data_IF_820066923495
#
_entry.id   IF_820066923495
#
_cell.length_a   1.000
_cell.length_b   1.000
_cell.length_c   1.000
_cell.angle_alpha   90.00
_cell.angle_beta   90.00
_cell.angle_gamma   90.00
#
_symmetry.space_group_name_H-M   'P 1'
#
loop_
_entity.id
_entity.type
_entity.pdbx_description
1 polymer ?
#
# COMPACT_ATOMS: atom_id res chain seq x y z
N UNK A 1 4.73 23.19 17.84
CA UNK A 1 3.12 22.36 18.52
C UNK A 1 3.36 21.78 19.29
N UNK A 2 2.92 21.88 20.67
CA UNK A 2 3.11 21.10 21.41
C UNK A 2 2.06 19.98 21.56
N UNK A 3 2.83 18.78 21.86
CA UNK A 3 2.52 17.14 21.91
C UNK A 3 2.18 16.86 22.81
N UNK A 4 0.39 16.87 23.13
CA UNK A 4 -0.17 16.09 24.08
C UNK A 4 0.41 15.23 25.31
N UNK A 5 0.53 15.90 26.13
CA UNK A 5 1.41 15.16 27.17
C UNK A 5 0.18 13.45 27.33
N UNK A 6 1.33 12.29 27.50
CA UNK A 6 0.58 11.40 27.63
C UNK A 6 -0.01 11.06 28.53
N UNK A 7 -1.64 11.24 28.74
CA UNK A 7 -2.51 10.84 29.70
C UNK A 7 -1.75 9.21 30.30
N UNK A 8 -1.31 8.73 31.15
CA UNK A 8 -0.88 7.68 31.98
C UNK A 8 -1.66 6.63 32.00
N UNK A 9 -1.35 6.16 31.03
CA UNK A 9 -2.03 4.43 30.71
C UNK A 9 -3.13 4.05 31.48
N UNK A 10 -3.99 4.64 32.40
CA UNK A 10 -5.23 3.72 32.80
C UNK A 10 -6.13 3.65 31.57
N UNK A 11 -6.04 5.20 30.63
CA UNK A 11 -7.32 4.38 29.84
C UNK A 11 -7.11 3.33 28.56
N UNK A 12 -5.77 3.12 28.24
CA UNK A 12 -5.48 2.31 27.56
C UNK A 12 -5.62 0.84 27.86
N UNK A 13 -5.40 0.50 29.06
CA UNK A 13 -5.45 -0.63 29.79
C UNK A 13 -7.25 -0.84 30.50
N UNK A 14 -8.48 0.47 30.18
CA UNK A 14 -9.10 -0.26 30.26
C UNK A 14 -9.82 -0.74 29.15
N UNK A 15 -9.05 0.15 27.72
CA UNK A 15 -9.71 0.10 26.23
C UNK A 15 -9.58 -1.44 25.91
N UNK A 16 -8.25 -1.91 26.51
CA UNK A 16 -7.47 -3.76 25.96
C UNK A 16 -8.52 -4.64 26.67
N UNK A 17 -8.83 -4.47 28.45
CA UNK A 17 -9.97 -5.17 28.85
C UNK A 17 -11.08 -4.92 28.16
N UNK A 18 -11.86 -4.09 27.85
CA UNK A 18 -13.06 -3.77 27.15
C UNK A 18 -12.84 -4.51 25.86
N UNK A 19 -11.98 -4.86 25.10
CA UNK A 19 -11.61 -5.30 24.17
C UNK A 19 -11.74 -6.78 24.16
N UNK A 20 -11.00 -7.28 25.46
CA UNK A 20 -10.95 -9.19 25.70
C UNK A 20 -12.14 -9.25 26.19
N UNK A 21 -13.05 -8.15 26.45
CA UNK A 21 -14.71 -8.56 27.13
C UNK A 21 -15.50 -8.89 25.68
N UNK A 22 -15.53 -7.60 24.57
CA UNK A 22 -16.17 -7.57 23.54
C UNK A 22 -15.66 -9.22 22.56
N UNK A 23 -14.34 -9.61 22.97
CA UNK A 23 -14.20 -10.99 22.08
C UNK A 23 -14.63 -11.98 22.72
N UNK A 24 -14.63 -12.13 23.76
CA UNK A 24 -15.63 -13.09 24.42
C UNK A 24 -16.72 -12.88 24.73
N UNK A 25 -17.31 -11.83 24.31
CA UNK A 25 -18.66 -11.87 24.17
C UNK A 25 -19.04 -12.58 22.71
N UNK A 26 -17.96 -12.52 21.53
CA UNK A 26 -18.82 -12.22 20.52
C UNK A 26 -17.70 -14.28 20.17
N UNK A 27 -17.18 -14.83 21.42
CA UNK A 27 -16.91 -16.06 21.03
C UNK A 27 -15.36 -16.38 20.01
N UNK A 28 -14.91 -14.99 19.97
CA UNK A 28 -13.64 -14.80 19.08
C UNK A 28 -12.21 -15.10 19.92
N UNK A 29 -10.77 -15.61 19.24
CA UNK A 29 -10.95 -16.34 18.42
C UNK A 29 -11.88 -17.70 18.05
N UNK A 30 -12.33 -17.91 17.26
CA UNK A 30 -12.45 -18.98 16.84
C UNK A 30 -12.00 -20.37 17.33
N UNK A 31 -12.22 -21.64 17.71
CA UNK A 31 -11.86 -22.19 17.72
C UNK A 31 -10.60 -22.92 16.78
N UNK A 32 -9.79 -23.81 16.84
CA UNK A 32 -8.83 -24.05 15.81
C UNK A 32 -9.43 -25.07 14.77
N UNK A 33 -9.69 -25.18 14.19
CA UNK A 33 -10.34 -25.70 13.07
C UNK A 33 -9.77 -26.33 11.78
N UNK A 34 -8.42 -26.15 11.19
CA UNK A 34 -8.03 -26.48 10.15
C UNK A 34 -6.54 -27.67 10.71
N UNK A 35 -6.57 -29.12 10.55
CA UNK A 35 -5.68 -29.88 11.16
C UNK A 35 -4.20 -29.07 10.61
N UNK A 36 -3.55 -29.80 11.29
CA UNK A 36 -1.65 -29.44 10.70
C UNK A 36 -1.46 -30.33 10.13
N UNK A 37 -0.65 -29.82 9.27
CA UNK A 37 -0.09 -30.77 7.93
C UNK A 37 1.52 -30.52 8.17
N UNK A 38 2.30 -31.64 7.69
CA UNK A 38 3.85 -31.72 7.66
C UNK A 38 3.81 -32.72 5.97
N UNK A 39 4.98 -32.13 5.05
CA UNK A 39 5.50 -32.77 4.29
C UNK A 39 6.93 -32.86 4.28
N UNK A 40 7.85 -33.80 3.93
CA UNK A 40 8.73 -34.53 3.90
C UNK A 40 9.54 -34.32 5.18
N UNK A 41 8.52 -34.12 6.60
CA UNK A 41 9.26 -33.49 7.93
C UNK A 41 8.99 -32.30 8.40
N UNK A 42 8.69 -31.79 7.27
CA UNK A 42 8.61 -30.00 7.32
C UNK A 42 7.13 -29.62 8.06
N UNK A 43 7.09 -28.99 8.79
CA UNK A 43 5.91 -28.66 9.11
C UNK A 43 5.35 -27.14 8.12
N UNK A 44 3.74 -28.02 7.64
CA UNK A 44 3.36 -26.57 6.70
C UNK A 44 2.32 -25.52 7.07
N UNK A 45 2.60 -24.69 7.35
CA UNK A 45 1.74 -23.57 7.57
C UNK A 45 0.47 -23.37 6.84
N UNK A 46 -0.57 -23.17 7.28
CA UNK A 46 -2.05 -22.89 6.56
C UNK A 46 -2.09 -21.36 5.89
N UNK A 47 -1.47 -20.48 6.02
CA UNK A 47 -1.02 -19.26 5.74
C UNK A 47 0.06 -18.59 6.32
N UNK A 48 0.66 -18.31 5.13
CA UNK A 48 1.87 -17.25 5.13
C UNK A 48 1.27 -15.65 4.63
N UNK A 49 1.68 -15.16 5.84
CA UNK A 49 1.68 -13.07 5.00
C UNK A 49 2.63 -12.81 4.76
N UNK A 50 3.23 -11.96 3.84
CA UNK A 50 3.96 -11.02 3.34
C UNK A 50 3.76 -9.56 2.91
N UNK A 51 4.19 -9.04 4.65
CA UNK A 51 3.83 -7.78 4.19
C UNK A 51 3.48 -7.61 6.10
N UNK A 52 3.67 -7.08 7.20
CA UNK A 52 3.09 -6.28 8.19
C UNK A 52 2.54 -5.51 8.58
N UNK A 53 2.12 -4.44 7.63
CA UNK A 53 2.09 -2.98 7.71
C UNK A 53 0.37 -3.27 8.08
N UNK A 54 -0.69 -2.65 7.39
CA UNK A 54 -2.21 -2.48 7.97
C UNK A 54 -2.73 -2.97 7.27
N UNK A 55 -2.48 -3.62 6.21
CA UNK A 55 -3.26 -4.77 5.14
C UNK A 55 -2.77 -5.88 5.92
N UNK A 56 -1.67 -6.20 5.98
CA UNK A 56 -1.17 -7.64 6.71
C UNK A 56 -1.68 -7.80 7.68
N UNK A 57 -1.87 -6.97 8.54
CA UNK A 57 -2.04 -7.24 9.98
C UNK A 57 -3.32 -6.79 10.27
N UNK A 58 -4.59 -6.40 9.17
CA UNK A 58 -5.74 -6.60 9.19
C UNK A 58 -6.12 -8.36 8.72
N UNK A 59 -5.60 -8.64 7.68
CA UNK A 59 -5.55 -10.24 6.88
C UNK A 59 -5.31 -11.02 8.40
N UNK A 60 -4.08 -11.15 8.84
CA UNK A 60 -3.44 -12.02 10.18
C UNK A 60 -4.72 -11.93 11.26
N UNK A 61 -4.86 -11.02 11.69
CA UNK A 61 -5.96 -10.75 12.74
C UNK A 61 -7.40 -11.17 12.20
N UNK A 62 -7.76 -11.27 10.72
CA UNK A 62 -8.57 -11.94 10.56
C UNK A 62 -8.51 -13.35 10.89
N UNK A 63 -7.77 -13.31 9.99
CA UNK A 63 -7.40 -15.07 9.54
C UNK A 63 -7.64 -15.63 11.76
N UNK A 64 -6.72 -15.40 12.09
CA UNK A 64 -6.97 -15.55 13.73
C UNK A 64 -8.13 -15.68 14.11
N UNK A 65 -9.02 -14.69 14.43
CA UNK A 65 -10.43 -14.62 14.65
C UNK A 65 -11.51 -15.70 13.88
N UNK A 66 -11.14 -15.94 12.79
CA UNK A 66 -11.63 -16.93 12.08
C UNK A 66 -11.09 -18.37 12.41
N UNK A 67 -10.55 -18.64 13.35
CA UNK A 67 -10.12 -19.89 14.08
C UNK A 67 -8.83 -20.77 13.15
N UNK A 68 -8.08 -20.14 12.35
CA UNK A 68 -7.38 -20.19 11.27
C UNK A 68 -5.65 -19.70 12.02
N UNK A 69 -5.31 -20.49 12.89
CA UNK A 69 -4.11 -20.26 14.02
C UNK A 69 -2.43 -20.59 13.48
N UNK A 70 -2.39 -21.75 12.81
CA UNK A 70 -1.20 -21.52 11.64
C UNK A 70 -0.34 -20.83 10.83
N UNK A 71 -0.97 -19.57 11.05
CA UNK A 71 -0.70 -18.08 10.70
C UNK A 71 0.59 -17.70 10.95
N UNK A 72 1.21 -17.12 10.17
CA UNK A 72 2.52 -16.29 10.27
C UNK A 72 3.01 -15.13 9.05
N UNK A 73 2.96 -13.76 9.85
CA UNK A 73 3.32 -12.85 9.58
C UNK A 73 5.03 -12.29 9.20
N UNK A 74 5.28 -12.06 7.78
CA UNK A 74 6.60 -11.77 7.68
C UNK A 74 6.91 -10.25 6.97
N UNK A 75 7.99 -9.38 7.66
CA UNK A 75 7.97 -7.92 7.19
C UNK A 75 9.27 -7.55 6.96
N UNK A 76 9.73 -7.37 5.74
CA UNK A 76 11.09 -6.95 5.82
C UNK A 76 11.83 -5.77 6.44
N UNK A 77 10.92 -5.17 7.09
CA UNK A 77 11.32 -3.85 8.16
C UNK A 77 11.69 -4.00 8.95
N UNK A 78 12.01 -3.62 10.25
CA UNK A 78 12.09 -3.62 11.10
C UNK A 78 11.13 -2.89 11.69
N UNK A 79 10.85 -3.46 13.37
CA UNK A 79 9.59 -3.22 13.81
C UNK A 79 9.40 -1.95 14.03
N UNK A 80 7.59 -1.49 14.22
CA UNK A 80 7.39 -0.22 14.15
C UNK A 80 8.03 0.39 12.90
N UNK A 81 8.47 -0.06 11.91
CA UNK A 81 8.25 0.78 10.22
C UNK A 81 7.90 0.04 9.32
N UNK A 82 6.50 -0.96 9.49
CA UNK A 82 6.24 -1.42 8.72
C UNK A 82 5.16 -0.37 7.72
N UNK A 83 5.18 -1.12 6.86
CA UNK A 83 4.38 -0.06 5.97
C UNK A 83 5.21 1.90 5.36
N UNK A 84 4.63 2.16 4.88
CA UNK A 84 4.89 3.67 4.41
C UNK A 84 5.25 5.32 5.54
N UNK A 85 4.71 4.93 7.02
CA UNK A 85 3.74 5.77 7.65
C UNK A 85 4.82 6.49 8.35
N UNK A 86 6.48 6.04 8.85
CA UNK A 86 7.15 6.77 9.16
C UNK A 86 8.64 6.27 8.37
N UNK A 87 8.32 5.77 7.20
CA UNK A 87 9.62 5.35 6.57
C UNK A 87 9.28 6.81 4.69
N UNK A 88 8.84 6.40 3.83
CA UNK A 88 8.90 7.47 2.64
C UNK A 88 7.84 8.26 2.74
N UNK A 89 6.72 7.90 3.56
CA UNK A 89 5.16 9.01 3.03
C UNK A 89 5.77 10.01 3.64
N UNK A 90 5.46 11.58 3.12
CA UNK A 90 6.03 12.42 3.59
C UNK A 90 4.75 13.60 3.56
N UNK A 91 3.82 13.14 3.80
CA UNK A 91 2.97 13.44 4.65
C UNK A 91 2.87 13.95 5.82
N UNK A 92 1.98 14.94 6.70
CA UNK A 92 2.21 14.99 8.27
C UNK A 92 0.71 14.33 8.25
N UNK A 93 -0.25 14.44 7.80
CA UNK A 93 -1.72 13.80 8.69
C UNK A 93 -1.68 12.65 7.05
N UNK A 94 -3.16 11.95 8.06
CA UNK A 94 -3.63 10.74 6.62
C UNK A 94 -4.86 11.97 6.17
N UNK A 95 -4.95 11.60 4.95
CA UNK A 95 -5.70 12.02 3.90
C UNK A 95 -7.33 11.64 4.25
N UNK A 96 -7.82 10.27 4.98
CA UNK A 96 -9.12 9.92 5.15
C UNK A 96 -9.47 10.30 6.09
N UNK A 97 -10.78 10.83 6.52
CA UNK A 97 -11.39 11.67 7.87
C UNK A 97 -10.74 10.70 9.01
N UNK A 98 -10.97 11.46 9.99
CA UNK A 98 -10.66 10.32 11.00
C UNK A 98 -11.65 9.94 11.82
N UNK A 99 -12.50 9.90 11.46
CA UNK A 99 -13.75 9.01 11.51
C UNK A 99 -13.75 7.72 10.87
N UNK A 100 -12.56 7.16 10.03
CA UNK A 100 -12.61 5.71 9.48
C UNK A 100 -12.32 4.67 10.52
N UNK A 101 -12.81 3.69 9.99
CA UNK A 101 -12.89 2.32 11.15
C UNK A 101 -11.65 1.65 10.99
N UNK A 102 -10.71 1.88 9.92
CA UNK A 102 -9.59 1.51 9.70
C UNK A 102 -9.66 -0.59 9.49
N UNK A 103 -8.40 -0.74 10.19
CA UNK A 103 -8.77 -2.54 10.16
C UNK A 103 -9.22 -2.75 11.69
N UNK A 104 -10.26 -2.02 12.23
CA UNK A 104 -10.87 -2.48 13.28
C UNK A 104 -11.95 -3.50 13.05
N UNK A 105 -11.50 -4.61 12.06
CA UNK A 105 -12.60 -5.69 11.44
C UNK A 105 -14.07 -5.96 12.43
N UNK A 106 -14.97 -4.72 12.38
CA UNK A 106 -15.96 -4.94 12.97
C UNK A 106 -16.15 -4.60 14.42
N UNK A 107 -14.83 -4.10 15.09
CA UNK A 107 -15.02 -4.63 16.96
C UNK A 107 -14.74 -2.79 17.01
N UNK A 108 -15.65 -2.15 17.73
CA UNK A 108 -15.43 -1.00 18.07
C UNK A 108 -14.54 -0.47 18.86
N UNK A 109 -13.89 -1.30 20.15
CA UNK A 109 -12.62 -1.51 20.39
C UNK A 109 -11.26 -1.42 19.84
N UNK A 110 -11.39 -1.54 18.90
CA UNK A 110 -10.07 -1.74 17.77
C UNK A 110 -10.10 -0.63 16.85
N UNK A 111 -11.09 0.32 17.13
CA UNK A 111 -11.07 1.40 16.23
C UNK A 111 -9.58 2.17 16.43
N UNK A 112 -9.09 3.31 15.27
CA UNK A 112 -8.13 4.54 16.19
C UNK A 112 -9.10 5.22 17.03
N UNK A 113 -10.25 5.58 16.66
CA UNK A 113 -10.91 6.52 17.64
C UNK A 113 -10.85 5.92 19.07
N UNK A 114 -11.20 4.63 19.38
CA UNK A 114 -11.51 4.36 20.65
C UNK A 114 -10.07 4.21 21.16
N UNK A 115 -8.96 4.10 20.81
CA UNK A 115 -7.40 3.82 20.73
C UNK A 115 -6.98 5.31 21.30
N UNK A 116 -7.04 6.52 20.40
CA UNK A 116 -6.63 7.75 20.69
C UNK A 116 -7.63 8.72 21.96
N UNK A 117 -8.79 8.18 22.09
CA UNK A 117 -9.88 8.37 22.82
C UNK A 117 -9.48 7.72 24.50
N UNK A 118 -8.84 6.47 24.33
CA UNK A 118 -8.01 6.41 25.58
C UNK A 118 -7.01 6.83 25.85
N UNK A 119 -6.70 7.12 25.14
CA UNK A 119 -4.73 8.15 25.36
C UNK A 119 -5.00 9.27 25.85
N UNK A 120 -5.69 10.03 25.10
CA UNK A 120 -5.58 11.72 24.98
C UNK A 120 -6.93 12.27 25.37
N UNK A 121 -8.02 11.59 25.77
CA UNK A 121 -9.53 11.94 25.78
C UNK A 121 -10.37 12.21 24.51
N UNK A 122 -11.78 12.43 25.18
CA UNK A 122 -12.54 12.56 24.17
C UNK A 122 -12.71 13.99 23.44
N UNK A 123 -12.31 15.46 24.55
CA UNK A 123 -11.97 16.27 24.14
C UNK A 123 -10.43 16.49 23.15
N UNK A 124 -9.79 15.96 23.02
CA UNK A 124 -8.46 15.92 22.25
C UNK A 124 -8.88 15.25 20.87
N UNK A 125 -9.73 14.05 21.24
CA UNK A 125 -10.64 13.66 19.76
C UNK A 125 -11.60 14.67 19.01
N UNK A 126 -12.15 15.52 20.00
CA UNK A 126 -13.17 16.56 18.99
C UNK A 126 -11.55 17.63 18.66
N UNK A 127 -11.02 17.97 19.12
CA UNK A 127 -10.19 18.85 18.63
C UNK A 127 -9.22 18.51 16.95
N UNK A 128 -9.29 16.97 17.35
CA UNK A 128 -8.57 16.79 16.13
C UNK A 128 -8.84 16.89 14.60
N UNK A 129 -8.34 17.12 14.08
CA UNK A 129 -8.83 17.05 12.64
C UNK A 129 -8.60 16.48 11.14
N UNK A 130 -7.59 15.71 11.74
CA UNK A 130 -6.75 14.86 10.61
C UNK A 130 -5.82 13.62 11.29
N UNK A 131 -5.83 13.06 11.59
CA UNK A 131 -5.37 11.93 11.79
C UNK A 131 -3.48 11.69 11.25
N UNK A 132 -2.37 12.32 12.75
CA UNK A 132 -0.88 12.55 12.43
C UNK A 132 -0.66 10.86 11.91
N UNK A 133 0.20 10.83 10.93
CA UNK A 133 0.67 10.03 10.02
C UNK A 133 1.14 8.79 11.63
N UNK A 134 2.20 9.44 12.31
CA UNK A 134 3.37 8.79 13.53
C UNK A 134 1.73 7.88 14.62
N UNK A 135 0.96 8.89 14.72
CA UNK A 135 0.30 8.51 15.50
C UNK A 135 -0.62 7.36 14.97
N UNK A 136 -0.39 7.29 13.59
CA UNK A 136 -1.45 6.15 13.04
C UNK A 136 -0.30 4.67 13.39
N UNK A 137 0.95 5.06 12.98
CA UNK A 137 1.73 4.11 13.24
C UNK A 137 1.87 3.25 14.98
N UNK A 138 1.88 4.47 16.01
CA UNK A 138 1.80 4.09 16.69
C UNK A 138 0.45 3.04 17.49
N UNK A 139 -0.70 3.38 16.42
CA UNK A 139 -2.15 2.46 16.55
C UNK A 139 -1.72 1.19 15.94
N UNK A 140 -1.00 1.43 14.64
CA UNK A 140 -0.56 -0.30 14.19
C UNK A 140 0.04 -0.80 15.14
N UNK A 141 1.16 -0.88 15.88
CA UNK A 141 1.96 -1.09 16.72
C UNK A 141 0.96 -1.41 17.99
N UNK A 142 0.17 -1.15 18.18
CA UNK A 142 -0.59 -0.94 19.30
C UNK A 142 -1.65 -2.47 18.85
N UNK A 143 -2.63 -1.94 17.90
CA UNK A 143 -3.18 -3.17 17.32
C UNK A 143 -2.23 -4.74 17.10
N UNK A 144 -0.80 -4.60 16.95
CA UNK A 144 -0.55 -5.82 16.54
C UNK A 144 -0.22 -6.12 18.07
N UNK A 145 -0.21 -5.78 18.90
CA UNK A 145 0.43 -5.84 20.38
C UNK A 145 -1.07 -6.36 21.05
N UNK A 146 -1.88 -5.76 21.47
CA UNK A 146 -3.09 -6.47 21.69
C UNK A 146 -3.83 -7.29 21.29
N UNK A 147 -3.94 -8.01 19.79
CA UNK A 147 -4.27 -9.01 19.46
C UNK A 147 -3.09 -10.07 19.22
N UNK A 148 -2.18 -10.05 19.81
CA UNK A 148 -0.75 -11.20 20.08
C UNK A 148 -0.59 -11.49 18.19
N UNK A 149 -0.52 -10.54 17.58
CA UNK A 149 -0.16 -11.06 15.64
C UNK A 149 1.23 -11.15 15.50
N UNK A 150 1.21 -12.83 14.79
CA UNK A 150 2.51 -13.60 15.16
C UNK A 150 3.22 -13.05 13.67
N UNK A 151 4.10 -11.62 14.08
CA UNK A 151 5.01 -11.09 12.82
C UNK A 151 6.47 -11.16 13.16
N UNK A 152 6.96 -11.60 12.03
CA UNK A 152 8.79 -11.61 12.80
C UNK A 152 9.15 -10.70 11.51
N UNK A 153 9.91 -9.32 11.93
CA UNK A 153 10.41 -8.45 11.67
C UNK A 153 11.97 -8.84 10.94
N UNK A 154 12.26 -8.06 9.50
CA UNK A 154 13.62 -8.36 9.19
C UNK A 154 14.09 -9.12 8.76
N UNK A 155 12.35 -9.91 7.90
CA UNK A 155 12.52 -11.13 7.14
C UNK A 155 11.99 -10.63 5.66
N UNK A 156 12.81 -10.86 4.55
CA UNK A 156 12.33 -10.80 3.40
C UNK A 156 12.11 -11.75 2.46
N UNK A 157 11.17 -12.19 1.54
CA UNK A 157 10.72 -13.41 0.71
C UNK A 157 11.71 -13.14 -0.14
N UNK A 158 12.19 -13.89 -0.58
CA UNK A 158 13.65 -14.11 -2.28
C UNK A 158 12.78 -14.85 -3.20
N UNK A 159 11.75 -15.69 -2.75
CA UNK A 159 11.14 -16.59 -3.55
C UNK A 159 9.99 -17.31 -3.87
N UNK A 160 9.01 -17.64 -4.35
CA UNK A 160 8.25 -18.30 -4.63
C UNK A 160 8.11 -19.24 -5.85
N UNK A 161 8.10 -20.96 -4.78
CA UNK A 161 7.87 -21.67 -5.78
C UNK A 161 6.47 -22.53 -5.82
N UNK A 162 6.14 -23.43 -6.80
CA UNK A 162 5.63 -24.69 -6.26
C UNK A 162 6.31 -26.02 -6.15
N UNK A 163 5.40 -26.78 -4.95
CA UNK A 163 5.73 -27.66 -4.23
C UNK A 163 4.93 -28.50 -3.86
N UNK A 164 4.32 -29.35 -5.49
CA UNK A 164 3.18 -29.88 -5.61
C UNK A 164 2.22 -29.13 -5.30
N UNK A 165 0.91 -29.39 -4.29
CA UNK A 165 -0.19 -28.41 -4.01
C UNK A 165 0.04 -27.26 -2.74
N UNK A 166 1.72 -27.32 -2.32
CA UNK A 166 1.90 -26.14 -1.00
C UNK A 166 2.87 -25.47 -2.45
N UNK A 167 2.98 -24.17 -1.34
CA UNK A 167 3.57 -22.73 -2.12
C UNK A 167 5.20 -23.01 -1.15
N UNK A 168 6.43 -22.92 -1.14
CA UNK A 168 7.22 -22.84 -0.90
C UNK A 168 8.14 -21.41 -1.14
N UNK A 169 7.86 -20.84 0.15
CA UNK A 169 8.70 -19.31 0.17
C UNK A 169 10.25 -19.45 0.40
N UNK A 170 11.02 -18.67 -0.56
CA UNK A 170 12.15 -18.85 0.33
C UNK A 170 12.19 -17.03 1.44
N UNK A 171 12.96 -17.60 1.95
CA UNK A 171 13.50 -16.13 3.41
C UNK A 171 14.66 -15.72 3.69
N UNK A 172 14.45 -14.95 4.02
CA UNK A 172 16.37 -14.00 4.10
C UNK A 172 15.87 -13.17 5.08
N UNK A 173 17.10 -12.82 6.31
CA UNK A 173 17.00 -12.04 7.30
C UNK A 173 17.07 -12.37 8.44
N UNK A 174 16.10 -12.00 9.43
CA UNK A 174 16.05 -12.62 10.96
C UNK A 174 15.55 -13.77 10.86
N UNK A 175 14.90 -14.56 9.86
CA UNK A 175 14.47 -15.90 9.32
C UNK A 175 14.87 -16.58 8.19
N UNK A 176 16.40 -16.85 7.86
CA UNK A 176 16.56 -17.46 6.71
C UNK A 176 16.25 -19.13 6.12
N UNK A 177 15.92 -19.55 5.45
CA UNK A 177 15.89 -20.76 4.64
C UNK A 177 14.05 -20.95 4.03
N UNK A 178 13.61 -21.75 3.73
CA UNK A 178 12.26 -22.19 3.21
C UNK A 178 11.02 -22.52 4.07
N UNK A 179 9.74 -21.99 3.87
CA UNK A 179 8.87 -21.99 4.58
C UNK A 179 7.90 -23.02 3.80
N UNK A 180 6.76 -23.75 3.95
CA UNK A 180 5.75 -24.33 3.25
C UNK A 180 4.62 -24.00 3.88
N UNK A 181 4.03 -23.54 2.60
CA UNK A 181 2.67 -22.80 3.15
C UNK A 181 1.29 -23.42 1.88
N UNK A 182 0.06 -23.25 2.70
CA UNK A 182 -1.05 -23.58 2.04
C UNK A 182 -1.88 -22.51 1.11
N UNK A 183 -1.86 -21.46 1.84
CA UNK A 183 -2.23 -20.04 1.43
C UNK A 183 -1.13 -19.35 1.32
N UNK A 184 -0.74 -18.28 0.54
CA UNK A 184 0.40 -16.88 0.39
C UNK A 184 -0.47 -15.58 0.29
N UNK A 185 -0.69 -15.04 1.42
CA UNK A 185 -1.05 -13.60 1.44
C UNK A 185 -0.02 -12.63 0.89
N UNK A 186 0.19 -11.56 -0.49
CA UNK A 186 1.10 -11.12 -0.29
C UNK A 186 0.19 -9.45 -0.05
N UNK A 187 0.72 -8.92 0.94
CA UNK A 187 0.03 -7.43 1.91
C UNK A 187 0.91 -6.76 1.87
N UNK A 188 1.96 -6.74 0.28
CA UNK A 188 3.52 -5.86 0.02
C UNK A 188 2.75 -4.53 -0.11
N UNK A 189 2.08 -3.74 0.06
CA UNK A 189 1.51 -2.30 -0.30
C UNK A 189 1.70 -1.99 -1.91
N UNK A 190 2.11 -0.45 -1.99
CA UNK A 190 1.74 -0.49 -3.81
C UNK A 190 3.00 -0.73 -4.42
N UNK A 191 4.25 -1.25 -3.85
CA UNK A 191 5.00 -1.46 -4.87
C UNK A 191 5.47 -2.80 -4.73
N UNK A 192 4.51 -4.02 -3.90
CA UNK A 192 5.02 -5.00 -4.15
C UNK A 192 5.00 -5.98 -5.28
N UNK A 193 3.73 -5.63 -6.02
CA UNK A 193 3.73 -6.33 -7.57
C UNK A 193 5.07 -5.75 -8.71
N UNK A 194 5.14 -5.04 -8.48
CA UNK A 194 6.50 -4.06 -9.34
C UNK A 194 7.58 -2.98 -8.67
N UNK A 195 7.59 -1.94 -8.81
CA UNK A 195 8.15 -0.96 -8.30
C UNK A 195 7.82 0.70 -8.36
N UNK A 196 8.61 1.60 -8.32
CA UNK A 196 8.54 2.67 -8.78
C UNK A 196 8.68 3.05 -10.39
N UNK A 197 7.34 3.71 -10.64
CA UNK A 197 7.37 4.34 -12.17
C UNK A 197 8.46 4.94 -12.36
N UNK A 198 9.45 4.97 -13.05
CA UNK A 198 10.32 5.84 -13.42
C UNK A 198 10.71 5.66 -14.63
N UNK A 199 10.08 7.00 -14.87
CA UNK A 199 10.33 7.48 -16.81
C UNK A 199 12.12 7.02 -17.35
N UNK A 200 11.34 6.91 -18.44
CA UNK A 200 12.93 5.97 -19.65
C UNK A 200 13.75 7.23 -19.52
N UNK A 201 13.77 8.65 -19.88
CA UNK A 201 14.70 9.50 -19.56
C UNK A 201 15.41 9.58 -18.88
N UNK A 202 15.00 9.36 -17.78
CA UNK A 202 16.15 8.50 -16.51
C UNK A 202 17.47 7.45 -16.35
N UNK A 203 16.79 6.53 -17.40
CA UNK A 203 17.28 5.76 -17.73
C UNK A 203 19.17 5.94 -17.58
N UNK A 204 20.03 6.73 -18.02
CA UNK A 204 21.57 6.82 -17.69
C UNK A 204 21.71 7.94 -17.49
N UNK A 205 20.73 8.71 -16.23
CA UNK A 205 20.89 9.49 -15.26
C UNK A 205 21.52 9.25 -14.56
N UNK A 206 22.68 9.82 -13.78
CA UNK A 206 23.18 9.55 -12.54
C UNK A 206 22.45 9.48 -11.40
N UNK A 207 22.80 7.94 -10.90
CA UNK A 207 21.04 7.91 -9.66
C UNK A 207 21.61 8.78 -8.47
N UNK A 208 22.68 9.57 -8.20
CA UNK A 208 23.17 10.68 -7.17
C UNK A 208 22.34 11.96 -7.57
N UNK A 209 21.54 12.21 -8.85
CA UNK A 209 21.24 13.75 -8.96
C UNK A 209 19.55 13.67 -8.95
N UNK A 210 19.10 12.50 -8.85
CA UNK A 210 17.54 12.25 -8.48
C UNK A 210 17.15 10.62 -7.59
N UNK A 211 16.04 11.24 -6.82
CA UNK A 211 15.16 10.03 -6.11
C UNK A 211 13.79 9.66 -6.58
N UNK A 212 13.49 8.51 -6.34
CA UNK A 212 11.86 8.40 -6.36
C UNK A 212 11.45 8.73 -5.34
N UNK A 213 9.86 9.80 -5.33
CA UNK A 213 9.24 9.82 -4.07
C UNK A 213 9.32 8.63 -2.74
N UNK A 214 9.22 7.40 -2.86
CA UNK A 214 9.32 6.67 -2.48
C UNK A 214 10.79 6.03 -1.62
N UNK A 215 11.56 6.63 -2.24
CA UNK A 215 13.12 5.89 -1.91
C UNK A 215 13.53 7.39 -0.53
N UNK A 216 14.42 6.66 -0.14
CA UNK A 216 14.87 6.99 1.31
C UNK A 216 15.72 8.46 1.10
N UNK A 217 14.83 9.91 0.69
CA UNK A 217 15.84 10.81 0.13
C UNK A 217 16.24 11.76 1.97
N UNK A 218 17.44 11.54 1.71
CA UNK A 218 18.22 13.00 2.26
C UNK A 218 18.14 14.55 2.40
N UNK A 219 16.54 15.04 2.72
CA UNK A 219 16.57 16.10 2.46
C UNK A 219 17.31 17.03 3.10
N UNK A 220 17.95 16.87 4.22
CA UNK A 220 19.04 17.88 4.86
C UNK A 220 20.50 18.15 3.69
N UNK A 221 20.63 16.86 2.98
CA UNK A 221 21.79 17.23 2.11
C UNK A 221 21.23 17.78 0.55
N UNK A 222 19.93 18.57 0.52
CA UNK A 222 19.30 19.57 -0.39
C UNK A 222 19.30 20.38 -0.32
N UNK A 223 19.69 21.19 1.27
CA UNK A 223 19.28 22.26 1.66
C UNK A 223 20.68 23.08 0.57
N UNK A 224 19.64 24.28 0.16
CA UNK A 224 20.12 25.24 -0.40
C UNK A 224 20.51 25.11 -1.82
N UNK A 225 19.97 23.82 -2.14
CA UNK A 225 19.88 23.66 -4.11
C UNK A 225 18.33 23.92 -4.44
N UNK A 226 18.94 23.62 -5.92
CA UNK A 226 17.25 24.27 -6.74
C UNK A 226 16.83 22.65 -7.27
N UNK A 227 15.36 22.58 -6.84
CA UNK A 227 15.09 21.22 -6.60
C UNK A 227 13.99 21.16 -8.22
N UNK A 228 13.90 20.08 -9.19
CA UNK A 228 12.76 19.81 -9.46
C UNK A 228 11.67 18.92 -8.97
N UNK A 229 10.71 18.89 -9.07
CA UNK A 229 9.66 17.87 -8.51
C UNK A 229 8.98 17.48 -9.48
N UNK A 230 8.94 16.15 -10.22
CA UNK A 230 8.12 15.66 -11.30
C UNK A 230 6.47 15.28 -10.64
N UNK A 231 5.43 15.65 -11.03
CA UNK A 231 3.98 15.13 -11.17
C UNK A 231 3.59 16.10 -9.79
N UNK A 232 1.99 16.17 -10.14
CA UNK A 232 0.90 17.27 -9.43
C UNK A 232 0.14 15.94 -8.16
N UNK A 233 0.79 15.39 -8.18
CA UNK A 233 -0.21 13.89 -7.31
C UNK A 233 0.48 14.47 -5.66
N UNK A 234 -0.31 13.79 -4.61
CA UNK A 234 0.24 13.92 -3.42
C UNK A 234 1.51 13.99 -3.23
N UNK A 235 1.66 12.66 -3.39
CA UNK A 235 3.57 12.24 -3.55
C UNK A 235 4.65 13.65 -3.71
N UNK A 236 4.17 13.59 -4.69
CA UNK A 236 5.01 15.11 -5.38
C UNK A 236 4.65 16.38 -4.67
N UNK A 237 3.95 16.43 -3.97
CA UNK A 237 3.33 17.64 -3.41
C UNK A 237 3.73 17.26 -1.74
N UNK A 238 3.83 16.32 -1.43
CA UNK A 238 4.31 16.67 -0.44
C UNK A 238 6.13 16.12 -0.23
N UNK A 239 6.78 15.49 -1.14
CA UNK A 239 8.26 16.17 -1.27
C UNK A 239 8.39 17.03 -1.64
N UNK A 240 7.81 17.90 -2.41
CA UNK A 240 8.05 19.48 -2.89
C UNK A 240 8.20 20.47 -1.38
N UNK A 241 6.99 20.12 -0.43
CA UNK A 241 6.84 20.76 0.51
C UNK A 241 8.33 20.35 1.49
N UNK A 242 8.59 19.13 1.67
CA UNK A 242 9.61 18.87 2.85
C UNK A 242 11.30 19.37 1.78
N UNK A 243 11.15 19.42 0.67
CA UNK A 243 12.31 19.77 0.56
C UNK A 243 12.43 21.85 0.80
N UNK A 244 11.05 22.24 0.18
CA UNK A 244 11.33 23.67 0.85
C UNK A 244 11.35 23.71 2.62
N UNK A 245 10.79 22.91 3.60
CA UNK A 245 10.85 23.14 4.51
C UNK A 245 12.11 22.45 5.46
N UNK A 246 13.34 21.82 4.66
CA UNK A 246 14.66 21.47 4.42
C UNK A 246 15.38 22.21 4.48
N UNK A 247 14.73 23.60 3.75
CA UNK A 247 15.79 24.43 2.96
C UNK A 247 16.16 24.55 1.86
N UNK A 248 15.44 24.32 0.96
CA UNK A 248 15.80 24.24 -0.82
C UNK A 248 15.84 25.61 -0.81
N UNK A 249 16.80 26.19 -1.99
CA UNK A 249 16.17 27.50 -2.59
C UNK A 249 15.45 27.77 -3.62
N UNK A 250 14.73 26.54 -4.19
CA UNK A 250 14.27 26.76 -4.73
C UNK A 250 13.10 25.57 -5.38
N UNK A 251 11.72 25.18 -4.90
CA UNK A 251 11.57 23.96 -5.66
C UNK A 251 10.37 24.52 -6.69
N UNK A 252 10.30 23.82 -8.48
CA UNK A 252 10.02 23.91 -8.99
C UNK A 252 8.67 22.59 -9.22
N UNK A 253 7.94 22.46 -9.25
CA UNK A 253 7.07 20.88 -9.79
C UNK A 253 6.42 21.69 -11.18
N UNK A 254 7.12 20.38 -12.26
CA UNK A 254 7.01 20.01 -13.43
C UNK A 254 5.52 19.45 -13.77
N UNK A 255 4.70 20.01 -13.99
CA UNK A 255 3.47 19.04 -13.97
C UNK A 255 2.99 19.48 -15.51
N UNK A 256 2.76 18.29 -16.23
CA UNK A 256 2.58 18.19 -17.80
C UNK A 256 1.52 18.68 -18.12
N UNK A 257 -0.23 18.49 -16.96
CA UNK A 257 -1.02 18.96 -17.18
C UNK A 257 -1.49 20.30 -17.49
N UNK A 258 -1.89 20.98 -18.03
CA UNK A 258 -3.09 22.70 -18.30
C UNK A 258 -2.77 22.66 -17.25
N UNK A 259 -4.23 21.75 -16.54
CA UNK A 259 -4.75 22.31 -15.01
C UNK A 259 -4.48 21.01 -13.73
N UNK A 260 -4.47 21.49 -13.09
CA UNK A 260 -4.34 21.03 -11.75
C UNK A 260 -5.53 20.40 -11.28
N UNK A 261 -5.90 18.84 -10.38
CA UNK A 261 -6.97 18.10 -10.06
C UNK A 261 -7.67 18.87 -9.15
N UNK A 262 -8.84 19.40 -9.50
CA UNK A 262 -9.83 19.80 -8.19
C UNK A 262 -10.95 18.92 -7.36
N UNK A 263 -11.60 18.19 -8.11
CA UNK A 263 -12.36 17.54 -7.92
C UNK A 263 -11.96 15.40 -7.57
N UNK A 264 -12.28 15.23 -6.16
CA UNK A 264 -11.61 13.81 -6.13
C UNK A 264 -12.89 12.67 -6.56
N UNK A 265 -12.75 12.35 -7.95
CA UNK A 265 -13.75 11.30 -8.39
C UNK A 265 -13.83 10.22 -7.56
N UNK A 266 -12.39 9.85 -6.83
CA UNK A 266 -12.30 8.37 -6.24
C UNK A 266 -13.85 8.27 -4.66
N UNK A 267 -13.33 9.71 -4.46
CA UNK A 267 -14.80 9.74 -3.09
C UNK A 267 -15.73 9.06 -3.35
N UNK A 268 -16.60 8.66 -4.70
CA UNK A 268 -17.44 8.02 -4.78
C UNK A 268 -17.46 6.10 -4.48
N UNK A 269 -15.98 6.18 -4.64
CA UNK A 269 -15.69 4.43 -5.00
C UNK A 269 -15.23 4.26 -3.49
N UNK A 270 -15.94 4.61 -2.78
CA UNK A 270 -15.64 4.43 -0.63
C UNK A 270 -17.26 4.20 -0.64
N UNK A 271 -18.02 4.07 -1.45
CA UNK A 271 -19.73 3.65 -1.25
C UNK A 271 -19.51 2.21 -0.35
N UNK A 272 -20.38 2.18 0.28
CA UNK A 272 -20.57 0.45 0.35
C UNK A 272 -20.99 -0.12 -0.77
N UNK A 273 -22.19 0.76 -1.55
CA UNK A 273 -22.23 -0.30 -2.73
C UNK A 273 -20.72 -1.16 -3.66
N UNK A 274 -19.79 -0.04 -3.68
CA UNK A 274 -18.54 0.03 -4.56
C UNK A 274 -17.22 -1.18 -3.75
N UNK A 275 -17.59 -1.28 -2.11
CA UNK A 275 -16.87 -2.03 -1.51
C UNK A 275 -17.26 -3.51 -1.53
N UNK A 276 -18.78 -3.72 -1.65
CA UNK A 276 -18.72 -4.74 -1.77
C UNK A 276 -19.31 -5.17 -3.15
N UNK A 277 -19.80 -4.63 -3.90
CA UNK A 277 -20.28 -4.62 -5.58
C UNK A 277 -19.73 -4.68 -6.34
N UNK A 278 -18.22 -4.56 -6.39
CA UNK A 278 -17.42 -3.80 -7.64
C UNK A 278 -16.95 -4.92 -8.14
N UNK A 279 -16.51 -6.26 -7.36
CA UNK A 279 -16.07 -7.67 -7.80
C UNK A 279 -17.03 -8.50 -8.46
N UNK A 280 -18.51 -7.75 -8.28
CA UNK A 280 -19.73 -8.85 -9.20
C UNK A 280 -19.50 -7.85 -10.37
N UNK A 281 -18.77 -7.31 -10.68
CA UNK A 281 -19.24 -6.13 -11.87
C UNK A 281 -18.89 -6.80 -13.10
N UNK A 282 -19.85 -6.40 -14.31
CA UNK A 282 -18.67 -6.77 -15.88
C UNK A 282 -17.40 -6.26 -15.84
N UNK A 283 -16.86 -6.96 -16.31
CA UNK A 283 -15.44 -6.28 -16.38
C UNK A 283 -14.97 -4.83 -17.14
N UNK A 284 -15.98 -4.63 -18.40
CA UNK A 284 -16.51 -3.39 -18.73
C UNK A 284 -16.64 -2.65 -17.79
N UNK A 285 -17.30 -2.65 -16.43
CA UNK A 285 -17.31 -1.39 -15.84
C UNK A 285 -16.46 -1.36 -14.82
N UNK A 286 -16.01 -2.63 -14.08
CA UNK A 286 -14.36 -2.31 -13.60
C UNK A 286 -13.34 -1.50 -13.78
N UNK A 287 -13.47 -1.70 -15.32
CA UNK A 287 -12.25 -1.13 -16.43
C UNK A 287 -12.63 0.80 -16.55
N UNK A 288 -14.11 0.78 -16.60
CA UNK A 288 -14.72 2.29 -16.84
C UNK A 288 -14.47 3.43 -15.56
N UNK A 289 -14.56 2.28 -14.31
CA UNK A 289 -14.20 2.99 -13.04
C UNK A 289 -13.31 3.63 -13.03
N UNK A 290 -12.17 2.56 -13.09
CA UNK A 290 -11.07 3.22 -12.62
C UNK A 290 -10.02 3.84 -13.48
N UNK A 291 -10.68 3.58 -14.92
CA UNK A 291 -10.23 4.28 -16.45
C UNK A 291 -10.87 5.70 -16.04
N UNK A 292 -12.07 6.13 -15.45
CA UNK A 292 -12.54 7.77 -15.29
C UNK A 292 -11.61 8.41 -14.13
N UNK A 293 -11.86 7.38 -13.05
CA UNK A 293 -10.82 8.27 -11.47
C UNK A 293 -9.48 8.36 -12.04
N UNK A 294 -9.36 7.44 -12.59
CA UNK A 294 -7.33 7.53 -12.85
C UNK A 294 -6.94 8.94 -13.88
N UNK A 295 -8.10 8.92 -14.92
CA UNK A 295 -7.98 10.13 -15.99
C UNK A 295 -8.33 11.62 -15.08
N UNK A 296 -9.54 11.77 -14.48
CA UNK A 296 -9.68 12.35 -13.61
C UNK A 296 -8.22 12.64 -12.76
N UNK A 297 -7.75 11.82 -12.51
CA UNK A 297 -6.58 12.04 -11.34
C UNK A 297 -7.13 12.86 -9.58
N UNK A 298 -6.63 12.12 -8.58
CA UNK A 298 -7.15 12.57 -7.14
C UNK A 298 -5.84 13.64 -7.32
N UNK A 299 -6.92 14.99 -6.81
CA UNK A 299 -6.21 16.09 -6.55
C UNK A 299 -5.54 15.82 -5.45
N UNK A 300 -3.96 16.68 -4.83
CA UNK A 300 -3.50 16.52 -4.01
C UNK A 300 -3.86 17.05 -2.75
N UNK A 301 -4.10 16.57 -1.68
CA UNK A 301 -5.02 17.43 -0.21
C UNK A 301 -4.30 18.87 -0.09
N UNK A 302 -5.32 19.28 0.11
CA UNK A 302 -5.08 20.70 0.34
C UNK A 302 -4.18 20.77 1.41
N UNK A 303 -3.58 20.60 2.95
CA UNK A 303 -3.21 20.72 3.69
C UNK A 303 -1.65 20.52 2.85
N UNK A 304 -1.26 19.63 1.93
CA UNK A 304 -0.23 19.40 1.56
C UNK A 304 0.34 20.71 0.21
N UNK A 305 -0.59 21.05 -0.45
CA UNK A 305 -0.55 21.86 -1.41
C UNK A 305 -0.04 22.97 -0.65
N UNK A 306 -1.05 23.69 0.19
CA UNK A 306 -0.42 24.87 1.61
C UNK A 306 0.47 25.18 1.59
N UNK A 307 1.17 23.72 2.11
CA UNK A 307 2.47 23.48 2.54
C UNK A 307 4.01 24.00 1.65
N UNK A 308 2.81 23.59 0.36
CA UNK A 308 4.34 23.97 -0.95
C UNK A 308 3.58 25.74 -1.31
N UNK A 309 2.41 26.14 -1.01
CA UNK A 309 1.91 27.18 -1.70
C UNK A 309 2.81 28.27 -0.47
N UNK A 310 3.14 28.27 0.06
CA UNK A 310 3.12 29.28 1.81
C UNK A 310 4.71 29.87 1.91
N UNK A 311 5.64 29.10 0.43
CA UNK A 311 6.79 29.24 -0.12
C UNK A 311 7.09 30.20 -0.63
N UNK A 312 7.69 31.31 -0.90
CA UNK A 312 7.94 32.29 -1.89
C UNK A 312 8.88 31.76 -3.16
N UNK A 313 9.51 30.56 -2.80
CA UNK A 313 10.40 29.76 -3.66
C UNK A 313 10.00 28.75 -4.20
N UNK A 314 8.77 28.74 -3.85
CA UNK A 314 7.98 27.33 -4.95
C UNK A 314 7.24 27.83 -6.11
N UNK A 315 7.68 26.93 -6.98
CA UNK A 315 6.36 27.49 -8.10
C UNK A 315 5.77 26.12 -9.03
N UNK A 316 4.62 26.53 -9.07
CA UNK A 316 3.81 25.39 -10.01
C UNK A 316 3.63 25.31 -11.79
N UNK A 317 4.35 24.76 -12.13
CA UNK A 317 5.08 24.49 -13.67
C UNK A 317 3.80 23.71 -14.53
N UNK A 318 3.22 24.36 -15.07
CA UNK A 318 2.03 23.86 -15.55
C UNK A 318 2.02 23.75 -17.36
N UNK A 319 1.35 22.72 -17.57
CA UNK A 319 1.96 22.36 -19.28
C UNK A 319 3.77 22.17 -19.53
N UNK A 320 4.18 21.94 -18.04
CA UNK A 320 5.42 21.48 -18.50
C UNK A 320 6.03 20.07 -18.24
N UNK A 321 5.94 19.50 -19.96
CA UNK A 321 6.02 17.71 -19.81
C UNK A 321 7.73 17.73 -19.96
N UNK A 322 7.98 17.17 -19.25
CA UNK A 322 9.89 16.04 -19.59
C UNK A 322 10.32 15.85 -20.95
N UNK A 323 10.63 16.33 -21.75
CA UNK A 323 11.31 15.83 -22.94
C UNK A 323 12.75 14.83 -22.67
N UNK A 324 13.39 15.42 -22.04
CA UNK A 324 15.00 15.01 -21.97
C UNK A 324 15.33 15.31 -20.63
N UNK A 325 16.47 14.59 -20.10
CA UNK A 325 16.81 14.65 -19.14
C UNK A 325 18.57 14.33 -19.19
N UNK A 326 19.45 15.37 -18.65
CA UNK A 326 21.11 15.41 -18.81
C UNK A 326 21.79 15.82 -17.92
N UNK A 327 22.78 15.02 -17.36
CA UNK A 327 23.27 15.56 -16.62
C UNK A 327 24.43 16.72 -16.65
N UNK A 328 24.71 17.63 -16.26
CA UNK A 328 25.53 18.69 -16.71
C UNK A 328 26.36 19.35 -15.33
N UNK A 329 27.46 19.10 -15.71
CA UNK A 329 28.71 18.93 -14.02
C UNK A 329 27.83 18.65 -12.76
N UNK A 330 27.57 19.50 -11.91
CA UNK A 330 27.23 18.42 -10.37
C UNK A 330 25.32 18.68 -10.62
N UNK A 331 25.08 18.99 -11.43
CA UNK A 331 23.19 18.91 -11.78
C UNK A 331 22.78 18.51 -13.00
N UNK A 332 21.54 18.99 -13.14
CA UNK A 332 20.72 18.49 -13.83
C UNK A 332 20.36 19.46 -15.10
N UNK A 333 20.44 19.64 -16.75
CA UNK A 333 19.92 19.89 -17.60
C UNK A 333 18.52 19.19 -18.06
N UNK A 334 16.92 19.65 -18.23
CA UNK A 334 15.92 18.90 -18.13
C UNK A 334 15.53 20.04 -19.27
N UNK A 335 15.16 19.54 -20.40
CA UNK A 335 14.30 20.06 -21.63
C UNK A 335 13.06 19.66 -21.44
N UNK A 336 12.16 21.70 -21.38
CA UNK A 336 10.70 21.23 -21.21
C UNK A 336 10.05 21.35 -22.68
N UNK A 337 8.72 21.37 -22.17
CA UNK A 337 7.70 21.79 -23.14
C UNK A 337 7.83 23.59 -22.88
N UNK A 338 8.39 24.05 -21.84
CA UNK A 338 8.42 25.50 -22.06
C UNK A 338 9.81 25.94 -22.28
N UNK A 339 10.97 24.91 -22.56
CA UNK A 339 12.30 25.70 -22.96
C UNK A 339 13.23 24.96 -21.68
N UNK A 340 14.27 24.81 -22.20
CA UNK A 340 15.30 24.04 -20.94
C UNK A 340 15.31 24.94 -19.32
N UNK A 341 15.29 23.93 -18.52
CA UNK A 341 15.87 24.27 -16.93
C UNK A 341 17.10 23.52 -16.40
N UNK A 342 17.61 23.86 -15.49
CA UNK A 342 18.59 23.38 -14.53
C UNK A 342 18.28 23.02 -13.23
N UNK A 343 18.79 22.50 -12.68
CA UNK A 343 18.62 22.14 -11.16
C UNK A 343 19.64 21.22 -10.69
N UNK A 344 19.61 21.38 -9.24
CA UNK A 344 21.50 20.84 -8.71
C UNK A 344 20.23 19.11 -8.47
N UNK A 345 19.13 18.92 -8.00
CA UNK A 345 18.54 17.40 -8.22
C UNK A 345 16.71 17.45 -8.16
N UNK A 346 16.83 16.20 -8.68
CA UNK A 346 15.32 16.13 -9.28
C UNK A 346 14.67 14.70 -8.63
N UNK A 347 13.30 15.23 -7.31
CA UNK A 347 12.06 14.46 -7.08
C UNK A 347 11.21 13.73 -8.18
N UNK A 348 11.53 12.50 -8.25
CA UNK A 348 10.66 11.80 -9.24
C UNK A 348 9.11 11.42 -8.83
N UNK A 349 7.86 12.54 -8.67
CA UNK A 349 6.49 11.91 -7.81
C UNK A 349 5.78 11.20 -9.12
N UNK A 350 6.19 10.05 -9.76
CA UNK A 350 5.47 9.62 -11.05
C UNK A 350 4.46 7.79 -10.28
N UNK A 351 4.65 7.87 -9.14
CA UNK A 351 3.95 6.39 -8.87
C UNK A 351 4.40 5.43 -8.98
N UNK A 352 3.66 4.46 -8.94
CA UNK A 352 4.41 2.99 -8.93
C UNK A 352 3.76 2.21 -10.07
N UNK A 353 3.73 1.52 -10.74
CA UNK A 353 3.70 0.37 -11.76
C UNK A 353 3.76 -0.98 -11.51
N UNK A 354 2.67 -2.07 -11.89
CA UNK A 354 3.22 -3.18 -11.76
C UNK A 354 3.73 -3.80 -12.74
N UNK A 355 4.80 -4.85 -12.49
CA UNK A 355 5.86 -5.44 -12.77
C UNK A 355 6.51 -6.87 -12.77
N UNK A 356 5.64 -7.64 -12.75
CA UNK A 356 5.89 -9.14 -12.23
C UNK A 356 7.04 -9.53 -12.47
N UNK A 357 7.66 -9.46 -13.79
CA UNK A 357 8.85 -9.75 -14.67
C UNK A 357 9.88 -9.13 -14.20
N UNK A 358 9.73 -7.38 -13.50
CA UNK A 358 10.97 -7.63 -13.04
C UNK A 358 11.47 -7.65 -11.52
N UNK A 359 10.19 -8.58 -10.71
CA UNK A 359 10.26 -8.94 -9.82
C UNK A 359 11.28 -10.24 -9.06
N UNK A 360 12.54 -10.57 -8.79
CA UNK A 360 13.16 -12.06 -9.01
C UNK A 360 12.46 -13.21 -8.48
N UNK A 361 11.50 -12.67 -6.95
CA UNK A 361 11.03 -13.60 -6.15
C UNK A 361 9.88 -14.08 -6.87
N UNK A 362 9.31 -13.69 -8.05
CA UNK A 362 8.07 -13.99 -8.72
C UNK A 362 8.47 -14.78 -10.19
N UNK A 363 10.14 -14.72 -10.25
CA UNK A 363 10.60 -15.44 -11.49
C UNK A 363 9.70 -16.96 -11.72
N UNK A 364 9.55 -17.86 -11.27
CA UNK A 364 8.80 -19.03 -11.05
C UNK A 364 7.31 -19.19 -11.64
N UNK A 365 6.78 -17.94 -11.04
CA UNK A 365 5.42 -18.07 -11.69
C UNK A 365 4.53 -16.29 -12.27
N UNK A 366 5.93 -15.60 -12.17
CA UNK A 366 5.27 -14.35 -13.50
C UNK A 366 4.86 -14.62 -14.73
N UNK A 367 5.39 -15.39 -15.47
CA UNK A 367 5.23 -16.13 -16.23
C UNK A 367 3.67 -16.54 -16.91
N UNK A 368 3.21 -16.86 -15.68
CA UNK A 368 2.09 -17.92 -15.60
C UNK A 368 0.43 -16.73 -15.27
N UNK A 369 0.82 -15.51 -14.49
CA UNK A 369 0.43 -14.92 -13.94
C UNK A 369 -0.39 -14.19 -15.33
N UNK A 370 -1.88 -14.04 -14.74
CA UNK A 370 -3.04 -13.55 -15.65
C UNK A 370 -3.25 -12.26 -15.65
N UNK A 371 -3.02 -11.13 -16.59
CA UNK A 371 -3.34 -9.87 -16.38
C UNK A 371 -4.23 -9.37 -17.11
N UNK A 372 -4.57 -8.49 -16.77
CA UNK A 372 -6.41 -7.71 -17.48
C UNK A 372 -5.91 -8.05 -19.20
N UNK A 373 -4.75 -7.57 -19.54
CA UNK A 373 -4.46 -7.99 -21.13
C UNK A 373 -4.68 -9.04 -21.61
N UNK A 374 -4.27 -9.71 -20.68
CA UNK A 374 -4.37 -11.44 -21.20
C UNK A 374 -5.67 -11.84 -21.71
N UNK A 375 -6.66 -11.61 -20.97
CA UNK A 375 -7.93 -12.35 -20.98
C UNK A 375 -9.29 -11.62 -21.61
N UNK A 376 -8.77 -10.19 -22.55
CA UNK A 376 -10.10 -9.54 -23.07
C UNK A 376 -9.54 -9.25 -24.41
N UNK A 377 -10.83 -8.98 -25.39
CA UNK A 377 -10.52 -7.95 -26.27
C UNK A 377 -10.55 -6.99 -26.29
N UNK A 378 -9.56 -6.30 -27.29
CA UNK A 378 -9.62 -4.75 -27.12
C UNK A 378 -10.60 -3.98 -27.64
N UNK A 379 -11.73 -4.34 -28.26
CA UNK A 379 -13.03 -3.93 -28.44
C UNK A 379 -13.95 -3.21 -27.34
N UNK A 380 -13.37 -4.26 -26.57
CA UNK A 380 -14.66 -4.26 -25.36
C UNK A 380 -14.91 -2.57 -24.29
N UNK A 381 -13.13 -2.25 -24.39
CA UNK A 381 -12.40 -1.40 -23.22
C UNK A 381 -11.62 -0.16 -23.38
N UNK A 382 -11.81 0.39 -24.65
CA UNK A 382 -11.30 1.36 -24.92
C UNK A 382 -10.12 1.39 -25.27
N UNK A 383 -8.82 2.48 -25.33
CA UNK A 383 -7.59 2.72 -25.40
C UNK A 383 -7.22 1.89 -23.94
N UNK A 384 -6.04 1.13 -24.36
CA UNK A 384 -5.28 0.06 -23.37
C UNK A 384 -4.59 0.51 -22.82
N UNK A 385 -4.59 1.79 -21.57
CA UNK A 385 -3.39 2.41 -20.96
C UNK A 385 -2.42 1.57 -20.17
N UNK A 386 -1.17 1.72 -20.27
CA UNK A 386 0.25 0.95 -19.21
C UNK A 386 -0.11 1.24 -18.45
N UNK A 387 -0.61 0.21 -16.88
CA UNK A 387 -0.37 0.37 -16.09
C UNK A 387 -1.69 0.07 -15.49
N UNK A 388 -2.21 0.01 -16.08
CA UNK A 388 -4.17 -0.39 -15.82
C UNK A 388 -4.35 -2.17 -16.42
N UNK A 389 -3.27 -2.32 -17.96
CA UNK A 389 -3.55 -3.74 -18.55
C UNK A 389 -2.66 -4.71 -18.05
N UNK A 390 -1.80 -4.22 -17.36
CA UNK A 390 -0.75 -4.85 -16.71
C UNK A 390 -0.96 -5.60 -15.33
N UNK A 391 -2.40 -4.72 -14.08
CA UNK A 391 -2.90 -5.45 -13.35
C UNK A 391 -2.97 -7.20 -13.33
N UNK A 392 -2.77 -7.53 -12.13
CA UNK A 392 -3.72 -8.92 -12.07
C UNK A 392 -5.14 -9.60 -12.13
N UNK A 393 -5.28 -10.19 -13.08
CA UNK A 393 -6.49 -10.68 -13.29
C UNK A 393 -7.00 -11.57 -11.85
N UNK A 394 -7.52 -11.29 -10.99
CA UNK A 394 -7.88 -11.83 -9.97
C UNK A 394 -9.08 -12.70 -9.92
N UNK A 395 -9.33 -13.97 -8.81
CA UNK A 395 -10.48 -14.31 -8.21
C UNK A 395 -10.96 -13.44 -7.53
N UNK A 396 -12.18 -14.06 -6.52
CA UNK A 396 -13.05 -13.45 -5.59
C UNK A 396 -12.40 -13.19 -4.02
N UNK A 397 -11.82 -14.13 -3.78
CA UNK A 397 -10.43 -13.48 -2.79
C UNK A 397 -9.52 -13.23 -2.89
N UNK A 398 -9.11 -12.76 -4.40
CA UNK A 398 -8.10 -11.93 -4.33
C UNK A 398 -6.43 -13.17 -5.03
N UNK A 399 -7.12 -14.46 -5.34
CA UNK A 399 -6.42 -14.99 -5.74
C UNK A 399 -6.24 -14.62 -7.45
N UNK A 400 -4.54 -15.27 -7.64
CA UNK A 400 -4.24 -15.03 -8.92
C UNK A 400 -4.99 -16.21 -9.84
N UNK A 401 -5.25 -15.28 -11.40
CA UNK A 401 -5.65 -16.61 -12.05
C UNK A 401 -4.42 -17.04 -13.08
N UNK A 402 -4.34 -18.08 -13.44
CA UNK A 402 -3.93 -18.75 -14.77
C UNK A 402 -4.18 -17.69 -15.98
N UNK A 403 -2.71 -17.64 -17.15
CA UNK A 403 -3.11 -17.50 -18.51
C UNK A 403 -3.08 -18.81 -18.97
N UNK A 404 -3.07 -19.65 -18.90
CA UNK A 404 -3.77 -21.60 -19.57
C UNK A 404 -3.76 -22.10 -18.37
N UNK A 405 -5.02 -22.85 -18.27
CA UNK A 405 -5.28 -23.63 -17.33
C UNK A 405 -4.55 -24.52 -16.95
N UNK A 406 -3.91 -25.19 -16.01
CA UNK A 406 -3.03 -25.87 -15.15
C UNK A 406 -1.68 -25.82 -15.61
N UNK A 407 -1.35 -24.34 -15.72
CA UNK A 407 0.06 -24.00 -15.93
C UNK A 407 0.70 -24.04 -15.01
N UNK A 408 0.00 -23.29 -13.67
CA UNK A 408 0.80 -23.03 -12.29
C UNK A 408 -0.85 -23.30 -11.58
N UNK A 409 -1.05 -24.17 -11.16
CA UNK A 409 -2.20 -24.29 -10.11
C UNK A 409 -2.08 -23.89 -8.96
N UNK A 410 -1.07 -23.82 -8.41
CA UNK A 410 -0.84 -23.02 -6.80
C UNK A 410 -0.83 -21.24 -7.38
N UNK A 411 -1.30 -20.83 -8.24
CA UNK A 411 -1.72 -19.10 -8.31
C UNK A 411 -3.26 -19.29 -7.37
N UNK A 412 -4.13 -20.17 -8.12
CA UNK A 412 -5.34 -20.23 -6.93
C UNK A 412 -4.88 -20.32 -5.54
N UNK A 413 -4.04 -20.16 -4.80
CA UNK A 413 -3.74 -20.07 -3.42
C UNK A 413 -2.94 -18.84 -3.20
N UNK A 414 -2.49 -18.20 -4.20
CA UNK A 414 -1.39 -16.55 -3.90
C UNK A 414 -2.68 -15.71 -3.68
N UNK A 415 -2.53 -14.89 -2.66
CA UNK A 415 -3.48 -14.11 -3.16
C UNK A 415 -2.81 -12.64 -3.00
N UNK A 416 -2.98 -11.47 -3.58
CA UNK A 416 -3.25 -10.23 -4.19
C UNK A 416 -4.00 -9.41 -3.10
N UNK A 417 -3.49 -9.27 -1.72
CA UNK A 417 -3.71 -8.45 -1.20
C UNK A 417 -3.40 -6.94 -0.88
N UNK A 418 -2.95 -6.36 -1.91
CA UNK A 418 -2.29 -5.12 -1.72
C UNK A 418 -3.27 -4.09 -3.11
N UNK A 419 -2.19 -3.15 -3.31
CA UNK A 419 -2.95 -2.01 -4.03
C UNK A 419 -2.95 -2.15 -5.59
N UNK A 420 -2.34 -3.51 -6.21
CA UNK A 420 -1.95 -3.95 -7.45
C UNK A 420 -4.23 -4.86 -7.76
N UNK A 421 -4.59 -5.15 -6.91
CA UNK A 421 -6.29 -5.30 -7.10
C UNK A 421 -6.99 -4.30 -7.13
N UNK A 422 -6.71 -3.25 -7.24
CA UNK A 422 -7.65 -2.33 -7.48
C UNK A 422 -8.50 -2.26 -8.33
N UNK A 423 -8.02 -2.53 -9.69
CA UNK A 423 -8.94 -3.01 -11.14
C UNK A 423 -10.06 -4.30 -10.78
N UNK A 424 -9.82 -5.37 -9.64
CA UNK A 424 -10.50 -6.10 -9.57
C UNK A 424 -11.48 -5.96 -8.64
N UNK A 425 -11.27 -5.00 -7.86
CA UNK A 425 -11.62 -5.22 -6.51
C UNK A 425 -12.50 -3.98 -5.51
N UNK A 426 -11.72 -2.99 -6.14
CA UNK A 426 -11.72 -1.62 -5.93
C UNK A 426 -10.24 -1.53 -4.49
N UNK A 427 -10.77 -0.81 -3.88
CA UNK A 427 -9.71 -0.05 -2.69
C UNK A 427 -9.79 -0.67 -1.16
N UNK A 428 -10.03 -2.10 -1.62
CA UNK A 428 -10.24 -2.55 -0.21
C UNK A 428 -9.01 -3.42 0.29
N UNK A 429 -7.78 -3.32 -0.56
CA UNK A 429 -6.63 -3.96 -0.01
C UNK A 429 -5.85 -3.09 0.12
N UNK A 430 -6.22 -1.65 -0.27
CA UNK A 430 -4.91 -0.44 -0.16
C UNK A 430 -5.36 1.03 0.47
N UNK A 431 -6.61 0.91 1.34
CA UNK A 431 -7.37 1.87 1.58
C UNK A 431 -7.65 1.66 3.31
N UNK A 432 -7.28 2.75 3.67
CA UNK A 432 -7.58 3.11 5.16
C UNK A 432 -9.29 2.44 5.60
N UNK A 433 -10.04 3.24 4.82
CA UNK A 433 -11.61 2.90 4.98
C UNK A 433 -12.21 1.53 4.79
N UNK A 434 -11.86 0.41 3.92
CA UNK A 434 -12.17 -0.18 3.66
C UNK A 434 -11.42 -1.69 4.18
N UNK A 435 -10.51 -1.54 4.71
CA UNK A 435 -9.33 -2.63 5.02
C UNK A 435 -10.18 -4.09 5.37
N UNK A 436 -10.81 -3.70 6.44
CA UNK A 436 -11.54 -4.25 7.30
C UNK A 436 -12.51 -5.22 6.25
N UNK A 437 -13.11 -4.61 5.39
CA UNK A 437 -14.00 -5.53 4.31
C UNK A 437 -13.43 -6.40 3.38
N UNK A 438 -11.97 -6.05 3.14
CA UNK A 438 -10.94 -6.44 2.18
C UNK A 438 -10.78 -7.59 2.91
N UNK A 439 -10.39 -7.47 3.94
CA UNK A 439 -9.86 -8.69 4.77
C UNK A 439 -10.46 -9.81 5.04
N UNK A 440 -12.37 -9.14 5.64
CA UNK A 440 -13.31 -10.69 5.51
C UNK A 440 -13.66 -11.10 3.96
N UNK A 441 -13.32 -10.74 3.42
CA UNK A 441 -13.55 -11.40 2.04
C UNK A 441 -12.44 -12.35 1.67
N UNK A 442 -10.91 -11.96 2.07
CA UNK A 442 -9.69 -12.66 1.98
C UNK A 442 -10.44 -14.15 2.55
N UNK A 443 -10.60 -13.37 3.80
CA UNK A 443 -10.15 -14.65 4.63
C UNK A 443 -11.69 -15.71 4.46
N UNK A 444 -12.47 -15.49 4.15
CA UNK A 444 -13.49 -16.04 3.52
C UNK A 444 -13.44 -17.11 2.82
N UNK A 445 -12.91 -16.43 1.52
CA UNK A 445 -12.16 -17.22 0.33
C UNK A 445 -10.98 -18.14 0.83
N UNK A 446 -9.71 -17.72 1.50
CA UNK A 446 -9.05 -18.68 2.29
C UNK A 446 -9.71 -20.14 2.93
N UNK A 447 -10.69 -19.87 4.33
CA UNK A 447 -11.73 -20.77 4.86
C UNK A 447 -11.81 -21.34 4.15
N UNK A 448 -12.95 -21.07 3.02
CA UNK A 448 -13.71 -21.89 1.80
C UNK A 448 -12.64 -23.10 1.11
N UNK A 449 -11.51 -22.41 0.73
CA UNK A 449 -10.25 -23.32 0.03
C UNK A 449 -9.75 -24.06 1.43
N UNK A 450 -9.62 -24.00 2.46
CA UNK A 450 -8.86 -24.94 3.70
C UNK A 450 -10.13 -25.93 3.67
N UNK A 451 -11.52 -25.51 3.75
CA UNK A 451 -12.14 -26.30 4.05
C UNK A 451 -12.57 -27.29 3.25
N UNK A 452 -12.90 -27.16 2.00
CA UNK A 452 -12.51 -28.07 0.65
C UNK A 452 -11.89 -28.90 0.66
N UNK A 453 -10.11 -28.54 0.66
CA UNK A 453 -9.19 -29.40 0.69
C UNK A 453 -8.85 -30.76 2.02
#
# INVERSE_FOLDING_TARGET
MIEPARAKGLGLAALEARLADDLSCLELPAKPWVPRRSQDGQAVRDVVVIGAGMCGLAATARLILGGIDNVVSYDAAVQGREGPWVSFARMQTLRSPKSLTGPALGLASLTFRAWYTAQFGAQAWARLDKIPKAQWMDYLIWYRQVLDLPVTNGVRMTAIRPRGELIEIDLEGAHHGSVLTRHLVLATGRSGLGGASVPDFLAKVDRRLWAHSADDIDFDALRGKRIAVIGAGASAMDNAATALEAGAASVDMLIRRAEMPRINKMTGIGSQGVVHGMQHLPDSWKWKFVEYTTDSQTPPPRSSTLRVSEHDNARFLLNCGIRAVAAEGTGLHIETTQGPMHYDFLIVGTGFRNDFAGRPEFAAIAPHIRTWKDGRQTADMGSWRSGMSDAPDLGLAFEFREKGPGTCPILSRIHCFNDAAMLTHGKVSGDIPAVSAGADRLVRGITSALFSA
#
